data_IF_424793572396
#
_entry.id   IF_424793572396
#
_cell.length_a   1.000
_cell.length_b   1.000
_cell.length_c   1.000
_cell.angle_alpha   90.00
_cell.angle_beta   90.00
_cell.angle_gamma   90.00
#
_symmetry.space_group_name_H-M   'P 1'
#
loop_
_entity.id
_entity.type
_entity.pdbx_description
1 polymer ?
#
# COMPACT_ATOMS: atom_id res chain seq x y z
N UNK A 1 23.77 12.68 0.54
CA UNK A 1 22.43 12.01 0.72
C UNK A 1 21.12 12.83 0.66
N UNK A 2 21.23 13.93 0.38
CA UNK A 2 19.95 15.00 0.78
C UNK A 2 19.61 15.51 -0.61
N UNK A 3 20.46 15.29 -1.58
CA UNK A 3 19.69 15.47 -3.00
C UNK A 3 19.21 14.42 -3.72
N UNK A 4 19.56 13.63 -3.60
CA UNK A 4 18.67 12.05 -3.86
C UNK A 4 17.27 11.67 -3.67
N UNK A 5 17.46 12.00 -2.07
CA UNK A 5 16.06 11.80 -0.79
C UNK A 5 15.43 12.99 -1.88
N UNK A 6 15.35 14.32 -1.58
CA UNK A 6 14.84 15.31 -2.23
C UNK A 6 14.17 15.12 -4.26
N UNK A 7 15.37 14.54 -4.88
CA UNK A 7 14.62 14.23 -6.32
C UNK A 7 13.27 12.97 -6.29
N UNK A 8 13.47 12.08 -5.08
CA UNK A 8 13.15 10.86 -5.08
C UNK A 8 11.58 10.85 -4.46
N UNK A 9 11.90 12.35 -3.47
CA UNK A 9 10.68 12.89 -3.20
C UNK A 9 9.71 13.42 -4.01
N UNK A 10 10.26 14.18 -4.77
CA UNK A 10 9.73 15.04 -5.64
C UNK A 10 9.06 14.22 -7.10
N UNK A 11 9.95 13.16 -7.68
CA UNK A 11 9.28 12.54 -8.15
C UNK A 11 8.17 11.37 -7.75
N UNK A 12 8.28 10.90 -6.82
CA UNK A 12 7.24 10.41 -6.37
C UNK A 12 5.91 10.83 -5.85
N UNK A 13 5.91 12.57 -5.60
CA UNK A 13 4.78 13.36 -5.24
C UNK A 13 4.35 13.75 -7.26
N UNK A 14 4.80 13.35 -7.76
CA UNK A 14 4.36 13.56 -9.49
C UNK A 14 3.92 12.47 -10.11
N UNK A 15 4.72 11.18 -9.69
CA UNK A 15 4.41 9.67 -10.53
C UNK A 15 4.14 9.02 -9.66
N UNK A 16 4.45 8.47 -8.38
CA UNK A 16 4.19 7.64 -7.54
C UNK A 16 2.73 7.37 -7.42
N UNK A 17 2.41 5.97 -7.12
CA UNK A 17 1.17 5.00 -7.27
C UNK A 17 0.48 6.12 -5.74
N UNK A 18 -0.60 6.55 -5.74
CA UNK A 18 -1.49 7.43 -3.93
C UNK A 18 -2.69 7.18 -4.01
N UNK A 19 -3.09 5.70 -5.27
CA UNK A 19 -4.41 5.26 -5.21
C UNK A 19 -5.06 4.20 -4.94
N UNK A 20 -3.64 3.00 -4.03
CA UNK A 20 -4.14 1.96 -3.56
C UNK A 20 -4.63 1.96 -2.55
N UNK A 21 -5.40 1.24 -2.05
CA UNK A 21 -6.58 0.94 -1.08
C UNK A 21 -5.84 1.12 0.81
N UNK A 22 -4.51 0.47 0.53
CA UNK A 22 -3.79 0.33 1.96
C UNK A 22 -2.58 1.53 2.10
N UNK A 23 -2.83 2.64 1.02
CA UNK A 23 -1.76 3.80 0.87
C UNK A 23 -2.90 5.15 1.79
N UNK A 24 -4.24 4.71 1.85
CA UNK A 24 -4.93 5.88 2.29
C UNK A 24 -5.42 5.63 3.74
N UNK A 25 -4.66 4.78 4.57
CA UNK A 25 -4.74 4.48 5.72
C UNK A 25 -3.30 4.78 6.78
N UNK A 26 -3.32 4.66 8.22
CA UNK A 26 -2.61 5.16 9.02
C UNK A 26 -2.75 3.21 10.01
N UNK A 27 -3.56 2.65 9.43
CA UNK A 27 -3.94 1.59 10.32
C UNK A 27 -2.77 0.73 10.08
N UNK A 28 -1.81 0.06 11.28
CA UNK A 28 -1.12 -1.00 11.15
C UNK A 28 -1.58 -2.09 10.34
N UNK A 29 -2.79 -2.43 10.98
CA UNK A 29 -3.59 -3.95 10.61
C UNK A 29 -3.33 -3.71 9.00
N UNK A 30 -4.40 -2.68 8.43
CA UNK A 30 -4.13 -2.76 7.21
C UNK A 30 -3.09 -2.68 6.24
N UNK A 31 -1.92 -2.09 6.80
CA UNK A 31 -0.75 -1.43 5.79
C UNK A 31 -0.13 -3.24 6.18
N UNK A 32 0.32 -3.56 7.53
CA UNK A 32 0.28 -5.34 7.71
C UNK A 32 -0.32 -6.10 6.45
N UNK A 33 -1.11 -6.08 6.44
CA UNK A 33 -1.90 -7.50 5.81
C UNK A 33 -1.69 -7.04 4.40
N UNK A 34 -1.57 -5.79 3.91
CA UNK A 34 -1.12 -5.35 2.42
C UNK A 34 0.84 -5.99 2.44
N UNK A 35 1.00 -5.70 2.83
CA UNK A 35 2.75 -6.15 2.50
C UNK A 35 2.63 -8.11 2.43
N UNK A 36 2.42 -8.49 3.49
CA UNK A 36 1.77 -10.01 3.39
C UNK A 36 1.41 -10.29 2.18
N UNK A 37 0.25 -10.02 1.73
CA UNK A 37 -0.40 -10.19 0.55
C UNK A 37 0.45 -9.76 -0.97
N UNK A 38 1.79 -8.89 -0.75
CA UNK A 38 2.66 -7.86 -1.76
C UNK A 38 3.61 -8.65 -2.10
N UNK A 39 4.03 -9.81 -0.77
CA UNK A 39 5.28 -10.51 -0.82
C UNK A 39 5.60 -11.56 -1.97
N UNK A 40 4.27 -12.39 -2.75
CA UNK A 40 4.16 -12.94 -4.05
C UNK A 40 3.36 -12.69 -4.66
N UNK A 41 2.73 -12.00 -4.65
CA UNK A 41 1.47 -11.46 -5.65
C UNK A 41 1.51 -10.14 -6.12
N UNK A 42 0.81 -9.96 -7.34
CA UNK A 42 0.72 -8.92 -8.37
C UNK A 42 -0.41 -8.30 -7.56
N UNK A 43 0.01 -6.69 -7.63
CA UNK A 43 -0.98 -5.79 -6.79
C UNK A 43 -2.59 -6.02 -7.54
N UNK A 44 -2.56 -6.04 -9.02
CA UNK A 44 -4.21 -6.47 -9.43
C UNK A 44 -4.85 -7.51 -8.71
N UNK A 45 -3.96 -8.51 -8.82
CA UNK A 45 -4.81 -9.96 -8.14
C UNK A 45 -4.86 -9.42 -6.64
N UNK A 46 -3.79 -8.74 -5.55
CA UNK A 46 -4.16 -8.56 -4.21
C UNK A 46 -5.28 -7.41 -4.01
N UNK A 47 -5.52 -6.87 -5.02
CA UNK A 47 -6.56 -5.54 -4.69
C UNK A 47 -8.07 -6.01 -4.06
N UNK A 48 -8.51 -7.04 -5.24
CA UNK A 48 -10.06 -7.34 -4.71
C UNK A 48 -10.07 -8.44 -3.90
N UNK A 49 -8.80 -9.04 -3.13
CA UNK A 49 -8.90 -10.12 -1.85
C UNK A 49 -8.52 -8.60 -0.86
N UNK A 50 -7.60 -8.03 -0.92
CA UNK A 50 -7.59 -7.17 0.53
C UNK A 50 -9.15 -6.88 0.90
N UNK A 51 -9.78 -6.11 -0.04
CA UNK A 51 -11.05 -5.81 -0.11
C UNK A 51 -11.92 -6.68 1.11
N UNK A 52 -12.30 -8.14 0.35
CA UNK A 52 -12.85 -9.17 1.49
C UNK A 52 -12.24 -9.76 2.57
N UNK A 53 -10.79 -9.42 2.80
CA UNK A 53 -10.38 -9.99 4.27
C UNK A 53 -10.83 -9.02 5.03
N UNK A 54 -10.71 -7.21 4.68
CA UNK A 54 -11.15 -6.65 5.72
C UNK A 54 -12.55 -6.71 6.01
N UNK A 55 -13.75 -6.85 4.85
CA UNK A 55 -14.83 -7.29 5.05
C UNK A 55 -14.85 -8.57 6.07
N UNK A 56 -14.26 -9.60 6.24
CA UNK A 56 -14.33 -11.01 6.73
C UNK A 56 -14.24 -10.53 8.27
N UNK A 57 -12.86 -9.60 7.81
CA UNK A 57 -11.70 -9.95 9.32
C UNK A 57 -11.57 -8.17 9.36
N UNK A 58 -12.72 -7.49 9.96
CA UNK A 58 -12.31 -5.78 9.87
C UNK A 58 -11.45 -5.19 10.89
N UNK A 59 -11.25 -6.25 12.35
CA UNK A 59 -9.88 -5.88 13.49
C UNK A 59 -9.64 -6.85 13.70
N UNK A 60 -8.28 -7.15 14.44
CA UNK A 60 -7.62 -7.57 15.13
C UNK A 60 -8.42 -7.84 16.66
#
# INVERSE_FOLDING_TARGET
MSDFARRLIRWHKAHGRHDLPWQDTRDPYRVWLSEIMLQQTQVATVIPYYGRFLERFPTL
#
